data_IF_449007080165
#
_entry.id   IF_449007080165
#
_cell.length_a   1.000
_cell.length_b   1.000
_cell.length_c   1.000
_cell.angle_alpha   90.00
_cell.angle_beta   90.00
_cell.angle_gamma   90.00
#
_symmetry.space_group_name_H-M   'P 1'
#
loop_
_entity.id
_entity.type
_entity.pdbx_description
1 polymer ?
#
# COMPACT_ATOMS: atom_id res chain seq x y z
N UNK A 1 34.23 -1.89 -25.31
CA UNK A 1 32.28 -2.81 -25.78
C UNK A 1 32.25 -2.93 -23.74
N UNK A 2 31.14 -1.89 -23.42
CA UNK A 2 30.35 -1.93 -22.17
C UNK A 2 28.90 -1.06 -22.54
N UNK A 3 28.80 -1.96 -23.76
CA UNK A 3 27.06 -1.23 -23.65
C UNK A 3 26.39 -2.21 -22.77
N UNK A 4 26.16 -2.47 -22.14
CA UNK A 4 25.50 -3.97 -21.27
C UNK A 4 24.21 -2.98 -20.96
N UNK A 5 23.37 -2.91 -21.70
CA UNK A 5 21.74 -2.94 -21.49
C UNK A 5 21.32 -2.45 -20.45
N UNK A 6 21.26 -1.02 -19.98
CA UNK A 6 20.32 0.13 -19.52
C UNK A 6 18.86 -0.35 -19.74
N UNK A 7 18.25 -0.67 -21.02
CA UNK A 7 16.99 -1.47 -21.36
C UNK A 7 16.52 -2.58 -20.35
N UNK A 8 17.48 -3.50 -19.97
CA UNK A 8 16.94 -4.37 -19.15
C UNK A 8 16.78 -4.60 -17.96
N UNK A 9 18.02 -3.73 -17.90
CA UNK A 9 18.30 -3.05 -16.03
C UNK A 9 16.35 -2.49 -15.68
N UNK A 10 16.42 -1.33 -16.37
CA UNK A 10 14.95 -0.62 -16.32
C UNK A 10 13.59 -1.22 -15.91
N UNK A 11 13.53 -2.47 -17.49
CA UNK A 11 12.39 -4.27 -17.52
C UNK A 11 12.29 -4.37 -16.68
N UNK A 12 13.56 -4.82 -16.07
CA UNK A 12 13.39 -5.66 -14.65
C UNK A 12 13.10 -5.44 -13.97
N UNK A 13 13.33 -3.93 -13.23
CA UNK A 13 12.59 -2.79 -12.02
C UNK A 13 11.01 -2.68 -12.34
N UNK A 14 10.66 -2.61 -13.67
CA UNK A 14 9.40 -2.37 -13.73
C UNK A 14 8.32 -3.53 -13.38
N UNK A 15 9.23 -5.00 -13.89
CA UNK A 15 8.23 -6.32 -13.46
C UNK A 15 7.90 -6.31 -12.46
N UNK A 16 9.16 -5.96 -11.27
CA UNK A 16 9.31 -6.12 -10.12
C UNK A 16 8.27 -4.88 -9.55
N UNK A 17 8.41 -3.76 -9.69
CA UNK A 17 7.56 -2.70 -9.41
C UNK A 17 6.17 -2.81 -9.31
N UNK A 18 5.39 -3.92 -10.64
CA UNK A 18 4.36 -3.87 -10.88
C UNK A 18 3.50 -5.29 -9.92
N UNK A 19 4.69 -6.46 -10.04
CA UNK A 19 4.24 -7.46 -8.84
C UNK A 19 4.60 -6.42 -7.28
N UNK A 20 5.12 -6.20 -7.39
CA UNK A 20 4.96 -5.60 -5.41
C UNK A 20 3.46 -4.39 -5.44
N UNK A 21 3.52 -3.46 -6.73
CA UNK A 21 1.80 -2.75 -6.40
C UNK A 21 0.56 -3.97 -6.71
N UNK A 22 0.85 -5.11 -7.18
CA UNK A 22 -0.44 -6.34 -7.41
C UNK A 22 0.03 -6.97 -6.43
N UNK A 23 0.60 -7.63 -5.42
CA UNK A 23 0.84 -7.89 -4.20
C UNK A 23 0.19 -6.88 -3.05
N UNK A 24 0.25 -5.35 -2.92
CA UNK A 24 -0.34 -4.14 -2.49
C UNK A 24 -1.63 -4.24 -2.23
N UNK A 25 -1.98 -4.65 -3.80
CA UNK A 25 -3.34 -4.70 -4.20
C UNK A 25 -4.10 -5.50 -3.47
N UNK A 26 -3.55 -6.80 -3.63
CA UNK A 26 -4.18 -7.98 -3.32
C UNK A 26 -4.25 -7.93 -1.30
N UNK A 27 -3.24 -6.90 -0.80
CA UNK A 27 -2.96 -7.34 0.55
C UNK A 27 -4.52 -6.11 0.99
N UNK A 28 -4.81 -5.34 -0.36
CA UNK A 28 -6.07 -4.53 0.21
C UNK A 28 -7.44 -5.27 0.11
N UNK A 29 -7.37 -6.03 -1.00
CA UNK A 29 -8.38 -6.99 -1.23
C UNK A 29 -8.83 -7.48 -0.02
N UNK A 30 -7.79 -8.31 0.56
CA UNK A 30 -7.87 -9.33 1.85
C UNK A 30 -8.25 -8.14 3.40
N UNK A 31 -8.01 -6.81 2.91
CA UNK A 31 -8.26 -5.91 4.29
C UNK A 31 -10.06 -5.73 4.30
N UNK A 32 -10.50 -5.09 2.50
CA UNK A 32 -11.82 -5.20 2.56
C UNK A 32 -12.96 -5.72 3.29
N UNK A 33 -12.33 -7.47 2.32
CA UNK A 33 -12.75 -8.61 2.82
C UNK A 33 -13.01 -8.75 4.14
N UNK A 34 -11.97 -8.71 5.13
CA UNK A 34 -12.09 -8.91 6.89
C UNK A 34 -12.62 -7.45 7.58
N UNK A 35 -12.71 -6.66 6.53
CA UNK A 35 -13.55 -5.66 7.29
C UNK A 35 -15.14 -5.86 7.10
N UNK A 36 -15.64 -5.76 5.93
CA UNK A 36 -16.84 -6.71 5.29
C UNK A 36 -17.42 -8.08 6.54
N UNK A 37 -16.95 -8.68 6.78
CA UNK A 37 -16.57 -10.23 7.58
C UNK A 37 -16.64 -9.38 9.34
N UNK A 38 -16.43 -8.35 9.86
CA UNK A 38 -16.51 -7.80 10.79
C UNK A 38 -17.92 -7.37 11.14
N UNK A 39 -18.52 -7.03 10.47
CA UNK A 39 -20.17 -6.53 10.32
C UNK A 39 -21.03 -7.78 10.50
N UNK A 40 -20.87 -8.56 9.93
CA UNK A 40 -21.76 -10.24 10.48
C UNK A 40 -21.43 -10.63 12.10
N UNK A 41 -20.56 -10.14 12.82
CA UNK A 41 -20.32 -11.09 14.01
C UNK A 41 -20.88 -10.42 15.01
N UNK A 42 -21.82 -11.07 15.76
CA UNK A 42 -22.81 -11.07 17.05
C UNK A 42 -22.05 -11.03 18.33
N UNK A 43 -21.07 -12.00 18.03
CA UNK A 43 -20.48 -12.39 19.77
C UNK A 43 -19.11 -11.26 19.59
N UNK A 44 -19.10 -10.82 20.60
CA UNK A 44 -17.94 -9.97 21.45
C UNK A 44 -16.71 -10.73 21.32
N UNK A 45 -16.65 -11.62 21.87
CA UNK A 45 -15.50 -12.42 21.87
C UNK A 45 -14.76 -12.71 19.99
N UNK A 46 -15.77 -13.62 19.19
CA UNK A 46 -15.34 -13.75 18.32
C UNK A 46 -14.79 -12.22 17.41
N UNK A 47 -15.74 -11.19 17.77
CA UNK A 47 -15.56 -10.05 17.51
C UNK A 47 -13.86 -9.29 17.38
N UNK A 48 -14.11 -9.29 18.54
CA UNK A 48 -12.33 -8.91 19.04
C UNK A 48 -11.16 -9.51 18.76
N UNK A 49 -11.30 -10.96 18.42
CA UNK A 49 -10.46 -11.56 17.80
C UNK A 49 -9.91 -11.05 16.54
N UNK A 50 -11.04 -10.77 15.43
CA UNK A 50 -11.37 -10.67 14.28
C UNK A 50 -11.03 -9.16 13.85
N UNK A 51 -10.97 -8.29 14.77
CA UNK A 51 -10.57 -7.35 14.92
C UNK A 51 -9.29 -6.78 15.08
N UNK A 52 -8.70 -7.95 16.20
CA UNK A 52 -7.39 -7.62 15.95
C UNK A 52 -6.28 -8.31 14.70
N UNK A 53 -6.86 -9.73 14.19
CA UNK A 53 -6.31 -9.95 13.23
C UNK A 53 -6.15 -8.69 11.75
N UNK A 54 -7.69 -8.02 11.71
CA UNK A 54 -7.60 -7.24 11.01
C UNK A 54 -6.85 -5.76 10.91
N UNK A 55 -6.63 -5.62 12.31
CA UNK A 55 -5.51 -4.35 12.80
C UNK A 55 -3.92 -5.06 12.21
N UNK A 56 -3.14 -6.17 12.70
CA UNK A 56 -2.51 -6.73 12.15
C UNK A 56 -2.37 -6.21 10.64
N UNK A 57 -3.20 -6.97 9.96
CA UNK A 57 -2.80 -7.08 8.13
C UNK A 57 -2.99 -5.52 7.07
N UNK A 58 -3.93 -4.44 8.92
CA UNK A 58 -4.04 -2.95 8.25
C UNK A 58 -2.78 -1.91 8.99
N UNK A 59 -1.96 -2.63 9.65
CA UNK A 59 -0.84 -1.81 9.57
C UNK A 59 0.34 -2.37 8.87
N UNK A 60 0.27 -3.63 8.59
CA UNK A 60 0.91 -4.61 7.01
C UNK A 60 1.10 -3.80 6.05
N UNK A 61 -0.26 -3.50 5.38
CA UNK A 61 -1.19 -3.29 4.14
C UNK A 61 -0.14 -1.06 4.28
N UNK A 62 -0.78 -0.48 5.47
CA UNK A 62 -0.15 0.29 5.58
C UNK A 62 0.96 0.97 5.43
N UNK A 63 2.04 -0.01 5.97
CA UNK A 63 3.13 0.37 6.40
C UNK A 63 4.16 -0.38 4.77
N UNK A 64 3.48 -0.82 4.37
CA UNK A 64 4.08 -1.22 2.26
C UNK A 64 3.72 -0.24 1.57
N UNK A 65 2.77 0.25 2.01
CA UNK A 65 2.14 1.62 1.16
C UNK A 65 3.38 2.80 1.69
N UNK A 66 2.94 3.28 2.91
CA UNK A 66 4.37 4.38 2.74
C UNK A 66 5.78 4.43 2.88
N UNK A 67 6.54 2.86 3.11
CA UNK A 67 7.73 2.81 3.13
C UNK A 67 7.90 2.18 2.39
N UNK A 68 7.51 1.59 0.83
CA UNK A 68 7.76 1.37 -0.26
C UNK A 68 7.25 1.52 -2.12
N UNK A 69 5.66 1.50 -1.73
CA UNK A 69 5.20 1.40 -2.80
C UNK A 69 4.78 3.53 -3.17
N UNK A 70 4.82 4.34 -2.33
CA UNK A 70 4.82 5.29 -2.57
C UNK A 70 6.23 5.95 -3.19
N UNK A 71 7.54 5.97 -2.55
CA UNK A 71 8.44 6.03 -2.85
C UNK A 71 9.36 5.44 -4.08
N UNK A 72 8.95 4.18 -4.34
CA UNK A 72 8.85 3.89 -5.50
C UNK A 72 8.03 4.43 -6.70
N UNK A 73 6.62 4.83 -6.28
CA UNK A 73 5.81 6.13 -7.90
C UNK A 73 6.45 7.05 -7.90
N UNK A 74 7.01 7.63 -6.97
CA UNK A 74 7.63 9.20 -7.02
C UNK A 74 8.69 8.96 -7.93
N UNK A 75 9.27 7.80 -7.35
CA UNK A 75 11.28 7.89 -8.05
C UNK A 75 10.57 7.61 -9.62
N UNK A 76 9.71 7.06 -10.02
CA UNK A 76 9.19 6.75 -11.28
C UNK A 76 8.33 8.08 -12.13
N UNK A 77 7.89 8.57 -11.25
CA UNK A 77 7.06 9.95 -11.37
C UNK A 77 7.90 11.30 -12.21
N UNK A 78 9.12 10.37 -11.94
CA UNK A 78 10.40 11.62 -11.91
C UNK A 78 11.15 11.78 -13.40
N UNK A 79 10.87 10.11 -13.49
CA UNK A 79 11.76 9.69 -14.94
C UNK A 79 10.63 10.05 -15.88
N UNK A 80 9.46 10.04 -16.43
CA UNK A 80 8.19 9.93 -17.04
C UNK A 80 8.26 11.48 -17.71
N UNK A 81 7.65 12.50 -17.00
CA UNK A 81 7.67 13.80 -17.02
C UNK A 81 6.98 14.64 -16.08
N UNK A 82 7.01 15.90 -16.50
CA UNK A 82 6.36 16.63 -15.10
C UNK A 82 4.60 16.76 -14.81
N UNK A 83 4.06 15.84 -15.75
CA UNK A 83 2.54 15.81 -15.16
C UNK A 83 2.64 14.37 -14.25
N UNK A 84 3.58 13.45 -14.30
CA UNK A 84 4.00 12.48 -13.45
C UNK A 84 4.10 12.89 -12.17
N UNK A 85 4.94 13.78 -12.16
CA UNK A 85 5.02 14.26 -10.67
C UNK A 85 3.88 15.39 -9.99
N UNK A 86 3.79 16.49 -11.08
CA UNK A 86 2.54 16.79 -9.86
C UNK A 86 1.24 16.01 -10.28
N UNK A 87 1.35 15.01 -10.82
CA UNK A 87 0.21 14.27 -9.69
C UNK A 87 0.51 13.44 -8.58
N UNK A 88 1.60 13.31 -8.42
CA UNK A 88 2.42 12.47 -7.33
C UNK A 88 2.01 13.71 -6.06
N UNK A 89 2.65 14.85 -6.61
CA UNK A 89 2.24 16.09 -5.25
C UNK A 89 0.83 16.26 -5.19
N UNK A 90 -0.31 16.15 -6.10
CA UNK A 90 -1.67 16.07 -5.93
C UNK A 90 -1.93 14.69 -4.86
N UNK A 91 -1.43 13.79 -5.20
CA UNK A 91 -2.03 12.47 -4.40
C UNK A 91 -1.57 12.15 -2.59
N UNK A 92 -0.15 12.74 -3.19
CA UNK A 92 1.00 12.22 -1.70
C UNK A 92 0.05 12.68 -0.29
N UNK A 93 -0.49 13.79 -0.24
CA UNK A 93 -0.94 14.32 0.67
C UNK A 93 -2.03 13.49 1.39
N UNK A 94 -2.79 12.89 0.41
CA UNK A 94 -4.36 12.16 0.50
C UNK A 94 -3.56 10.67 1.00
N UNK A 95 -2.35 10.04 0.22
CA UNK A 95 -2.36 9.22 0.89
C UNK A 95 -1.76 9.26 2.34
N UNK A 96 -0.76 10.13 2.51
CA UNK A 96 -0.45 10.29 3.75
C UNK A 96 -2.42 10.13 4.90
N UNK A 97 -3.03 11.22 4.74
CA UNK A 97 -3.80 11.41 5.08
C UNK A 97 -4.25 10.15 5.49
N UNK A 98 -4.56 9.53 4.67
CA UNK A 98 -5.22 7.99 4.43
C UNK A 98 -4.17 7.22 5.47
N UNK A 99 -3.10 7.14 5.50
CA UNK A 99 -2.17 6.28 6.48
C UNK A 99 -2.48 6.30 8.13
N UNK A 100 -2.51 8.21 8.16
CA UNK A 100 -3.03 8.37 9.57
C UNK A 100 -3.94 8.19 10.07
N UNK A 101 -4.90 8.15 9.29
CA UNK A 101 -6.30 7.54 9.66
C UNK A 101 -6.55 6.57 10.20
N UNK A 102 -5.48 5.56 8.89
CA UNK A 102 -5.36 4.03 9.79
C UNK A 102 -4.89 3.91 11.21
N UNK A 103 -3.50 4.79 10.70
CA UNK A 103 -3.27 4.03 12.23
C UNK A 103 -3.83 4.63 12.90
N UNK A 104 -4.21 5.63 13.32
CA UNK A 104 -5.14 6.42 14.27
C UNK A 104 -6.47 5.26 15.00
N UNK A 105 -7.02 4.57 13.92
CA UNK A 105 -8.15 3.96 13.93
C UNK A 105 -7.09 2.61 14.72
N UNK A 106 -6.10 1.59 14.08
CA UNK A 106 -5.51 1.04 14.47
C UNK A 106 -4.96 0.98 16.30
N UNK A 107 -4.70 2.44 16.92
CA UNK A 107 -4.04 2.82 18.27
C UNK A 107 -5.61 2.60 19.08
N UNK A 108 -6.76 2.79 18.89
CA UNK A 108 -7.56 2.58 19.51
C UNK A 108 -8.31 1.17 19.28
N UNK A 109 -7.84 -0.20 18.67
CA UNK A 109 -8.16 -1.35 19.07
C UNK A 109 -7.08 -2.31 19.83
N UNK A 110 -6.21 -1.50 19.98
CA UNK A 110 -5.14 -1.61 21.62
C UNK A 110 -5.95 -1.02 22.64
#
# INVERSE_FOLDING_TARGET
>A
MLQHDVSSEAKVHWANLNNTIARWLEERNQLISMYCGLTAINNHQQFASRLEAFCEVLVDYLSAGHFEIFSELEDEARTFDARGIQLVNVLYPYLEQSTEIGLWFNDRCD
#
